data_IF_455470009126
#
_entry.id   IF_455470009126
#
_cell.length_a   1.000
_cell.length_b   1.000
_cell.length_c   1.000
_cell.angle_alpha   90.00
_cell.angle_beta   90.00
_cell.angle_gamma   90.00
#
_symmetry.space_group_name_H-M   'P 1'
#
loop_
_entity.id
_entity.type
_entity.pdbx_description
1 polymer ?
#
# COMPACT_ATOMS: atom_id res chain seq x y z
N UNK A 1 19.47 -12.52 14.79
CA UNK A 1 18.60 -11.76 15.25
C UNK A 1 17.54 -11.53 13.72
N UNK A 2 16.16 -11.88 13.46
CA UNK A 2 15.11 -12.54 12.36
C UNK A 2 15.02 -10.88 11.90
N UNK A 3 15.58 -11.22 10.40
CA UNK A 3 15.35 -9.69 9.75
C UNK A 3 13.86 -9.41 9.56
N UNK A 4 13.74 -8.10 9.81
CA UNK A 4 12.40 -7.28 10.06
C UNK A 4 11.89 -6.99 8.38
N UNK A 5 11.20 -7.31 7.94
CA UNK A 5 11.13 -7.26 6.70
C UNK A 5 9.73 -6.72 6.21
N UNK A 6 9.20 -5.51 5.78
CA UNK A 6 8.25 -4.97 5.21
C UNK A 6 7.78 -4.58 3.95
N UNK A 7 6.93 -4.95 3.29
CA UNK A 7 7.07 -4.43 2.02
C UNK A 7 5.15 -3.61 1.50
N UNK A 8 6.03 -2.56 1.31
CA UNK A 8 4.86 -1.33 1.08
C UNK A 8 4.54 -1.51 -0.47
N UNK A 9 3.14 -2.19 -0.71
CA UNK A 9 2.83 -1.62 -2.28
C UNK A 9 1.58 -0.52 -2.36
N UNK A 10 1.32 0.11 -3.45
CA UNK A 10 0.65 0.45 -3.61
C UNK A 10 -0.35 -0.03 -4.50
N UNK A 11 -1.36 0.20 -4.54
CA UNK A 11 -2.69 -0.70 -4.86
C UNK A 11 -2.74 -0.74 -6.70
N UNK A 12 -3.00 -1.84 -7.88
CA UNK A 12 -2.77 -1.92 -8.48
C UNK A 12 -3.71 -1.03 -9.23
N UNK A 13 -3.52 -0.94 -10.64
CA UNK A 13 -4.36 0.30 -11.56
C UNK A 13 -5.68 0.24 -11.38
N UNK A 14 -6.71 1.14 -10.73
CA UNK A 14 -8.00 1.55 -10.68
C UNK A 14 -8.50 1.88 -12.07
N UNK A 15 -9.49 1.96 -11.88
CA UNK A 15 -10.19 2.28 -12.96
C UNK A 15 -10.87 4.43 -12.80
N UNK A 16 -9.47 4.76 -13.34
CA UNK A 16 -9.69 6.07 -13.28
C UNK A 16 -10.67 6.79 -14.08
N UNK A 17 -11.04 6.07 -15.13
CA UNK A 17 -12.45 6.74 -15.83
C UNK A 17 -13.57 7.07 -15.01
N UNK A 18 -13.87 6.49 -13.83
CA UNK A 18 -14.61 6.39 -12.85
C UNK A 18 -15.04 7.66 -12.05
N UNK A 19 -15.04 8.84 -12.95
CA UNK A 19 -14.70 10.04 -12.29
C UNK A 19 -16.24 10.29 -11.65
N UNK A 20 -17.35 9.45 -11.19
CA UNK A 20 -18.86 9.25 -10.59
C UNK A 20 -18.40 8.84 -9.35
N UNK A 21 -17.10 8.46 -9.08
CA UNK A 21 -16.88 7.88 -7.52
C UNK A 21 -15.90 8.64 -6.92
N UNK A 22 -16.07 9.12 -5.58
CA UNK A 22 -15.02 9.97 -5.11
C UNK A 22 -13.78 9.17 -4.84
N UNK A 23 -13.00 9.56 -5.16
CA UNK A 23 -11.61 8.79 -5.21
C UNK A 23 -11.20 8.17 -3.97
N UNK A 24 -10.99 8.86 -2.87
CA UNK A 24 -11.50 9.23 -1.43
C UNK A 24 -11.78 8.68 -0.13
N UNK A 25 -13.15 8.25 -0.50
CA UNK A 25 -13.90 7.95 -0.01
C UNK A 25 -14.53 6.43 -0.15
N UNK A 26 -14.67 5.27 0.79
CA UNK A 26 -15.18 4.27 0.39
C UNK A 26 -16.31 3.77 -0.40
N UNK A 27 -16.63 3.25 -0.98
CA UNK A 27 -15.79 2.11 -1.90
C UNK A 27 -14.39 2.77 -2.45
N UNK A 28 -15.03 3.80 -3.28
CA UNK A 28 -13.91 4.34 -4.36
C UNK A 28 -13.65 3.71 -5.86
N UNK A 29 -12.99 4.03 -6.74
CA UNK A 29 -12.89 3.44 -8.05
C UNK A 29 -12.41 1.78 -7.97
N UNK A 30 -13.16 0.76 -8.77
CA UNK A 30 -12.38 -0.32 -8.07
C UNK A 30 -11.70 -1.06 -9.81
N UNK A 31 -10.65 -1.94 -9.54
CA UNK A 31 -9.60 -2.13 -10.35
C UNK A 31 -9.93 -2.16 -11.91
N UNK A 32 -9.29 -1.71 -13.05
CA UNK A 32 -9.28 -2.53 -14.29
C UNK A 32 -8.55 -3.91 -14.00
N UNK A 33 -8.99 -4.79 -15.38
CA UNK A 33 -8.67 -5.82 -15.63
C UNK A 33 -7.39 -6.17 -15.42
N UNK A 34 -6.60 -5.22 -16.26
CA UNK A 34 -4.92 -4.86 -16.27
C UNK A 34 -4.41 -4.44 -14.50
N UNK A 35 -5.39 -4.16 -13.46
CA UNK A 35 -5.20 -3.49 -12.43
C UNK A 35 -5.06 -5.08 -11.52
N UNK A 36 -6.22 -5.99 -11.98
CA UNK A 36 -6.42 -7.18 -11.45
C UNK A 36 -5.31 -8.19 -11.71
N UNK A 37 -5.12 -8.51 -12.97
CA UNK A 37 -3.59 -8.87 -13.20
C UNK A 37 -2.25 -8.81 -12.86
N UNK A 38 -1.79 -7.00 -12.60
CA UNK A 38 -0.99 -6.59 -11.98
C UNK A 38 -1.20 -7.13 -10.22
N UNK A 39 -2.27 -7.53 -10.12
CA UNK A 39 -2.30 -7.60 -8.14
C UNK A 39 -1.94 -9.65 -8.10
N UNK A 40 -2.26 -9.95 -9.35
CA UNK A 40 -1.86 -11.25 -9.64
C UNK A 40 -0.43 -11.76 -9.36
N UNK A 41 0.06 -10.99 -10.31
CA UNK A 41 1.84 -10.45 -10.30
C UNK A 41 2.28 -10.38 -8.69
N UNK A 42 1.87 -9.20 -7.84
CA UNK A 42 2.35 -9.19 -6.58
C UNK A 42 1.74 -10.42 -5.88
N UNK A 43 0.61 -10.62 -5.76
CA UNK A 43 0.60 -11.87 -4.82
C UNK A 43 1.78 -13.13 -5.31
N UNK A 44 2.03 -13.66 -6.88
CA UNK A 44 3.15 -14.30 -7.01
C UNK A 44 4.59 -13.85 -5.98
N UNK A 45 5.01 -13.04 -5.99
CA UNK A 45 5.98 -12.08 -5.48
C UNK A 45 6.02 -12.46 -4.25
N UNK A 46 5.03 -11.93 -3.14
CA UNK A 46 4.95 -12.18 -2.07
C UNK A 46 4.81 -13.20 -1.24
N UNK A 47 4.24 -14.51 -2.17
CA UNK A 47 3.92 -15.76 -2.10
C UNK A 47 5.74 -16.31 -2.29
N UNK A 48 6.56 -16.23 -3.03
CA UNK A 48 7.46 -16.15 -3.45
C UNK A 48 8.81 -15.83 -1.96
N UNK A 49 8.52 -14.17 -0.95
CA UNK A 49 8.77 -13.73 -0.71
C UNK A 49 8.39 -14.36 0.95
N UNK A 50 7.63 -15.14 0.84
CA UNK A 50 7.08 -16.12 2.39
C UNK A 50 6.62 -15.15 3.28
N UNK A 51 5.82 -13.93 2.42
CA UNK A 51 4.83 -13.16 3.22
C UNK A 51 3.24 -14.01 3.54
N UNK A 52 2.94 -14.16 4.76
CA UNK A 52 1.57 -14.28 5.32
C UNK A 52 0.52 -13.62 6.09
N UNK A 53 1.14 -12.17 6.29
CA UNK A 53 0.26 -11.24 6.53
C UNK A 53 0.23 -9.62 5.50
N UNK A 54 -0.80 -9.56 5.55
CA UNK A 54 -1.47 -7.95 4.64
C UNK A 54 -2.15 -7.29 5.49
N UNK A 55 -1.72 -6.21 5.29
CA UNK A 55 -2.62 -4.70 5.55
C UNK A 55 -3.23 -4.04 4.89
N UNK A 56 -4.14 -3.71 4.25
CA UNK A 56 -4.91 -3.02 3.23
C UNK A 56 -6.03 -1.87 3.56
N UNK A 57 -5.62 -0.80 3.18
CA UNK A 57 -6.71 0.59 3.46
C UNK A 57 -7.81 -0.05 2.77
N UNK A 58 -8.78 0.61 3.48
CA UNK A 58 -10.44 0.24 3.54
C UNK A 58 -11.31 0.67 1.83
N UNK A 59 -10.25 1.11 0.88
CA UNK A 59 -10.54 1.49 -0.18
C UNK A 59 -10.80 0.22 -1.74
N UNK A 60 -11.81 0.16 -2.17
CA UNK A 60 -11.82 -1.11 -3.15
C UNK A 60 -11.14 -1.60 -3.98
N UNK A 61 -10.30 -0.64 -4.39
CA UNK A 61 -8.80 -0.51 -5.38
C UNK A 61 -7.72 -1.36 -4.25
N UNK A 62 -7.74 -0.91 -3.19
CA UNK A 62 -6.63 -1.56 -2.28
C UNK A 62 -7.02 -2.96 -1.82
N UNK A 63 -8.40 -3.05 -1.61
CA UNK A 63 -9.22 -4.28 -1.03
C UNK A 63 -8.82 -5.48 -2.16
N UNK A 64 -9.51 -5.33 -3.35
CA UNK A 64 -9.30 -6.02 -4.49
C UNK A 64 -8.04 -6.04 -4.92
N UNK A 65 -6.78 -5.33 -4.46
CA UNK A 65 -5.30 -5.59 -4.49
C UNK A 65 -4.87 -6.66 -4.06
N UNK A 66 -4.93 -6.44 -2.42
CA UNK A 66 -4.80 -7.33 -1.56
C UNK A 66 -5.24 -8.77 -1.45
N UNK A 67 -6.72 -9.01 -1.59
CA UNK A 67 -7.12 -10.22 -2.07
C UNK A 67 -6.42 -10.69 -3.29
N UNK A 68 -6.68 -10.65 -3.91
CA UNK A 68 -5.93 -11.06 -5.34
C UNK A 68 -4.13 -11.30 -5.06
N UNK A 69 -3.56 -10.86 -4.54
CA UNK A 69 -2.48 -10.85 -3.89
C UNK A 69 -2.31 -12.22 -2.93
N UNK A 70 -3.34 -11.97 -1.63
CA UNK A 70 -3.33 -12.93 -0.62
C UNK A 70 -3.61 -14.22 -1.13
N UNK A 71 -4.28 -14.80 -2.57
CA UNK A 71 -4.53 -15.95 -2.42
C UNK A 71 -3.17 -16.77 -2.74
N UNK A 72 -2.19 -16.57 -3.80
CA UNK A 72 -0.85 -17.12 -3.78
C UNK A 72 -0.03 -17.20 -2.64
N UNK A 73 -0.08 -16.39 -1.74
CA UNK A 73 0.46 -16.29 -1.04
C UNK A 73 0.24 -16.97 0.81
N UNK A 74 -1.26 -17.21 0.32
CA UNK A 74 -2.06 -17.82 1.80
C UNK A 74 -2.39 -16.89 2.73
N UNK A 75 -2.20 -15.61 2.51
CA UNK A 75 -2.11 -14.69 3.32
C UNK A 75 -3.09 -14.06 3.59
N UNK A 76 -3.44 -14.12 5.33
CA UNK A 76 -4.23 -12.95 6.31
C UNK A 76 -4.51 -11.81 5.62
N UNK A 77 -5.72 -11.03 5.50
CA UNK A 77 -5.69 -9.63 5.63
C UNK A 77 -6.27 -8.54 6.45
N UNK A 78 -5.65 -8.07 7.03
CA UNK A 78 -6.47 -6.77 7.98
C UNK A 78 -6.65 -5.68 7.20
N UNK A 79 -7.91 -5.03 7.57
CA UNK A 79 -8.32 -3.95 6.77
C UNK A 79 -7.67 -2.72 8.24
N UNK A 80 -7.12 -1.97 7.48
CA UNK A 80 -6.73 -0.60 8.25
C UNK A 80 -6.94 0.53 8.03
N UNK A 81 -7.70 1.28 8.36
CA UNK A 81 -8.09 2.36 7.90
C UNK A 81 -7.44 3.82 7.97
N UNK A 82 -5.98 3.63 9.22
CA UNK A 82 -4.90 4.31 9.24
C UNK A 82 -4.21 4.68 7.58
N UNK A 83 -4.07 3.76 7.08
CA UNK A 83 -3.22 3.62 5.58
C UNK A 83 -4.23 4.13 4.61
N UNK A 84 -5.33 4.76 4.40
CA UNK A 84 -6.11 5.06 3.64
C UNK A 84 -5.38 6.82 2.75
N UNK A 85 -5.85 6.11 1.48
CA UNK A 85 -5.56 7.69 0.83
C UNK A 85 -5.96 8.82 1.23
N UNK A 86 -5.03 10.23 1.08
CA UNK A 86 -5.22 11.36 1.51
C UNK A 86 -7.10 11.66 1.46
N UNK A 87 -8.06 11.85 2.60
CA UNK A 87 -9.32 12.44 2.64
C UNK A 87 -8.88 13.59 2.35
N UNK A 88 -10.42 14.07 1.79
CA UNK A 88 -10.81 15.61 1.86
C UNK A 88 -10.78 16.42 3.06
N UNK A 89 -10.15 17.19 2.82
CA UNK A 89 -9.71 18.15 3.55
C UNK A 89 -8.70 17.93 4.89
N UNK A 90 -8.01 16.53 4.76
CA UNK A 90 -6.73 16.43 5.50
C UNK A 90 -5.83 17.04 4.92
N UNK A 91 -5.34 17.55 6.28
CA UNK A 91 -3.56 17.97 5.72
C UNK A 91 -2.49 17.03 5.78
N UNK A 92 -1.74 17.51 5.50
CA UNK A 92 -0.39 16.87 5.65
C UNK A 92 0.40 15.95 6.84
N UNK A 93 -0.20 16.32 7.83
CA UNK A 93 0.41 16.51 9.14
C UNK A 93 -0.75 15.27 9.74
N UNK A 94 -1.85 15.46 9.26
CA UNK A 94 -2.98 14.39 9.82
C UNK A 94 -2.88 13.09 9.24
N UNK A 95 -2.13 13.14 8.06
CA UNK A 95 -2.05 11.76 7.34
C UNK A 95 -1.15 11.00 7.85
N UNK A 96 0.31 11.86 8.03
CA UNK A 96 1.35 11.40 8.40
C UNK A 96 1.30 10.88 9.64
N UNK A 97 0.71 11.32 10.66
CA UNK A 97 0.05 11.22 12.14
C UNK A 97 -0.66 9.77 11.99
N UNK A 98 -1.36 9.46 11.19
CA UNK A 98 -2.31 8.00 10.89
C UNK A 98 -1.53 7.28 10.99
N UNK A 99 -0.65 7.31 9.81
CA UNK A 99 0.39 6.21 9.30
C UNK A 99 1.08 6.03 10.12
N UNK A 100 1.94 7.03 10.75
CA UNK A 100 2.49 7.23 11.71
C UNK A 100 2.22 6.24 12.83
N UNK A 101 1.40 6.36 13.21
CA UNK A 101 0.78 5.54 14.65
C UNK A 101 0.46 4.20 13.95
N UNK A 102 0.14 3.95 13.11
CA UNK A 102 0.36 2.16 12.70
C UNK A 102 1.54 1.65 11.97
N UNK A 103 2.33 2.86 11.97
CA UNK A 103 3.96 1.95 11.26
C UNK A 103 4.30 1.02 12.36
N UNK A 104 4.30 1.94 13.96
CA UNK A 104 4.82 0.92 15.12
C UNK A 104 4.45 -0.89 14.79
N UNK A 105 2.57 -0.08 15.06
CA UNK A 105 2.32 -2.43 15.03
C UNK A 105 2.42 -2.52 13.74
N UNK A 106 2.82 -1.79 12.52
CA UNK A 106 3.45 -2.55 10.98
C UNK A 106 5.07 -3.19 11.57
N UNK A 107 5.75 -2.44 12.34
CA UNK A 107 7.01 -3.33 12.85
C UNK A 107 7.11 -4.09 14.04
N UNK A 108 6.29 -3.95 14.98
CA UNK A 108 5.51 -5.39 16.05
C UNK A 108 5.71 -6.39 14.71
N UNK A 109 4.41 -6.43 13.92
CA UNK A 109 3.48 -7.48 13.13
C UNK A 109 5.20 -7.79 12.21
N UNK A 110 5.96 -6.77 11.81
CA UNK A 110 7.07 -7.64 10.99
C UNK A 110 8.05 -8.50 11.91
N UNK A 111 8.18 -8.26 13.38
CA UNK A 111 9.00 -9.13 13.88
C UNK A 111 8.17 -10.63 14.69
N UNK A 112 7.10 -10.26 14.37
CA UNK A 112 6.40 -11.67 15.32
C UNK A 112 5.95 -12.43 13.70
N UNK A 113 5.67 -11.82 12.14
CA UNK A 113 5.27 -12.88 11.17
C UNK A 113 5.58 -12.48 10.11
N UNK A 114 7.21 -12.16 10.17
CA UNK A 114 7.84 -11.92 9.09
C UNK A 114 8.18 -12.44 8.15
N UNK A 115 8.13 -12.10 6.62
CA UNK A 115 7.72 -10.82 5.97
C UNK A 115 6.48 -10.67 6.08
N UNK A 116 5.74 -9.16 6.60
CA UNK A 116 4.45 -8.57 6.02
C UNK A 116 4.47 -7.89 4.77
N UNK A 117 3.35 -7.56 4.72
CA UNK A 117 3.12 -6.57 3.43
C UNK A 117 1.97 -5.53 3.91
N UNK A 118 1.95 -4.22 2.94
CA UNK A 118 0.94 -3.24 3.02
C UNK A 118 0.65 -3.14 2.02
N UNK A 119 -0.72 -2.65 1.65
CA UNK A 119 -1.25 -2.58 0.54
C UNK A 119 -2.18 -0.92 0.60
N UNK A 120 -1.67 -0.24 0.05
CA UNK A 120 -2.02 1.76 0.61
C UNK A 120 -1.72 2.08 -0.65
N UNK A 121 -1.74 3.53 -0.59
CA UNK A 121 -1.74 4.38 -1.92
C UNK A 121 -0.49 5.20 -2.22
N UNK A 122 -0.56 6.21 -3.03
CA UNK A 122 0.89 6.97 -3.35
C UNK A 122 1.24 8.11 -2.15
N UNK A 123 -0.03 8.31 -1.56
CA UNK A 123 0.50 9.55 -1.05
C UNK A 123 0.54 9.22 0.39
N UNK A 124 0.47 8.48 0.71
CA UNK A 124 0.84 7.87 2.60
C UNK A 124 1.53 7.09 2.51
N UNK A 125 2.34 6.27 1.53
CA UNK A 125 3.79 5.43 1.59
C UNK A 125 4.77 6.67 1.10
N UNK A 126 4.56 7.32 0.03
CA UNK A 126 5.48 8.79 0.27
C UNK A 126 5.90 9.49 1.07
N UNK A 127 4.76 10.05 2.07
CA UNK A 127 4.84 10.40 3.22
C UNK A 127 5.36 9.59 4.18
N UNK A 128 4.95 8.12 4.61
CA UNK A 128 5.91 7.39 5.65
C UNK A 128 7.51 7.36 4.91
N UNK A 129 7.42 6.99 3.91
CA UNK A 129 8.63 6.81 3.55
C UNK A 129 9.71 8.04 3.23
N UNK A 130 9.23 9.09 3.17
CA UNK A 130 10.20 10.62 3.18
C UNK A 130 10.74 10.49 4.87
N UNK A 131 9.60 10.18 6.19
CA UNK A 131 10.01 10.30 7.53
C UNK A 131 10.56 9.36 8.17
N UNK A 132 10.49 7.77 7.53
CA UNK A 132 11.36 6.49 8.07
C UNK A 132 12.13 6.11 7.78
N UNK A 133 12.91 6.34 6.18
CA UNK A 133 13.43 6.00 5.76
C UNK A 133 15.24 6.15 5.79
N UNK A 134 14.96 7.38 6.17
CA UNK A 134 16.21 8.37 6.74
C UNK A 134 17.33 8.77 5.35
N UNK A 135 16.83 8.37 3.92
CA UNK A 135 17.19 8.76 2.93
C UNK A 135 16.57 9.22 1.82
N UNK A 136 16.11 10.77 2.41
CA UNK A 136 15.39 11.61 1.42
C UNK A 136 15.86 11.65 -0.04
N UNK A 137 17.19 11.86 -0.07
CA UNK A 137 17.58 11.61 -2.17
C UNK A 137 17.26 10.72 -2.65
N UNK A 138 17.38 9.13 -1.43
CA UNK A 138 16.67 8.41 -2.71
C UNK A 138 15.28 8.01 -2.73
N UNK A 139 14.39 8.62 -1.75
CA UNK A 139 13.26 8.81 -2.12
C UNK A 139 12.56 9.86 -3.14
N UNK A 140 13.48 10.76 -3.41
CA UNK A 140 13.50 11.70 -4.44
C UNK A 140 13.99 11.25 -5.72
N UNK A 141 14.80 10.48 -5.89
CA UNK A 141 14.91 9.51 -7.44
C UNK A 141 14.10 8.86 -7.53
N UNK A 142 13.39 8.24 -6.50
CA UNK A 142 12.18 6.95 -6.84
C UNK A 142 10.59 7.87 -7.59
N UNK A 143 10.57 9.27 -6.95
CA UNK A 143 9.42 9.80 -7.10
C UNK A 143 10.06 10.79 -8.71
N UNK A 144 10.78 11.16 -8.96
CA UNK A 144 11.02 11.40 -10.45
C UNK A 144 10.87 10.44 -11.38
N UNK A 145 10.62 9.34 -11.38
CA UNK A 145 10.37 7.77 -12.24
C UNK A 145 9.14 7.69 -11.98
N UNK A 146 7.96 7.80 -11.42
CA UNK A 146 6.63 6.90 -11.26
C UNK A 146 5.34 8.26 -11.39
N UNK A 147 4.22 8.30 -11.88
CA UNK A 147 3.17 8.70 -12.03
C UNK A 147 3.08 9.57 -10.64
N UNK A 148 2.84 10.82 -10.90
CA UNK A 148 2.04 12.08 -9.61
C UNK A 148 3.20 12.16 -8.64
N UNK A 149 4.24 11.94 -9.14
CA UNK A 149 5.04 12.20 -8.19
C UNK A 149 5.24 11.24 -6.57
N UNK A 150 4.81 10.16 -7.21
CA UNK A 150 4.97 8.80 -6.07
C UNK A 150 6.11 8.21 -5.94
N UNK A 151 7.52 7.76 -5.26
CA UNK A 151 7.76 6.82 -4.69
C UNK A 151 7.49 5.51 -5.09
N UNK A 152 6.59 5.03 -6.01
CA UNK A 152 6.46 3.83 -6.23
C UNK A 152 5.35 3.69 -7.25
N UNK A 153 5.09 2.74 -8.54
CA UNK A 153 4.05 2.72 -9.60
C UNK A 153 3.22 2.04 -8.98
N UNK A 154 1.72 1.85 -9.24
CA UNK A 154 0.92 0.39 -8.90
C UNK A 154 1.76 -0.51 -9.16
N UNK A 155 1.04 -1.72 -8.04
CA UNK A 155 1.42 -3.04 -7.60
C UNK A 155 1.43 -3.64 -9.68
N UNK A 156 2.56 -4.79 -9.21
CA UNK A 156 2.50 -5.55 -10.49
C UNK A 156 4.10 -5.56 -11.33
#
# INVERSE_FOLDING_TARGET
MSNKIIYLARHATPDWSRTDIPYDIPPGPPLTAQGEAEAEKLGLFLAAAGVTQLFASPLERTQRTAALAAQPAGASIQTVDAIAEWRHGENEEQVLDRILSFWEELVVASVVNSPVALVSHGGPIRLLLETVSGDPARINEYRARFDSNNPLPPAG
#
